data_IF_246456089872
#
_entry.id   IF_246456089872
#
_cell.length_a   1.000
_cell.length_b   1.000
_cell.length_c   1.000
_cell.angle_alpha   90.00
_cell.angle_beta   90.00
_cell.angle_gamma   90.00
#
_symmetry.space_group_name_H-M   'P 1'
#
loop_
_entity.id
_entity.type
_entity.pdbx_description
1 polymer ?
#
# COMPACT_ATOMS: atom_id res chain seq x y z
N UNK A 1 -32.25 18.07 -6.04
CA UNK A 1 -30.87 17.90 -7.20
C UNK A 1 -29.94 17.51 -6.34
N UNK A 2 -30.02 15.95 -6.61
CA UNK A 2 -29.10 15.16 -5.47
C UNK A 2 -28.62 14.11 -6.60
N UNK A 3 -26.87 13.82 -6.86
CA UNK A 3 -26.21 13.45 -8.10
C UNK A 3 -26.04 11.59 -7.24
N UNK A 4 -25.72 10.98 -8.17
CA UNK A 4 -25.74 9.74 -7.57
C UNK A 4 -24.74 9.07 -7.42
N UNK A 5 -24.40 8.79 -6.39
CA UNK A 5 -22.98 7.55 -6.40
C UNK A 5 -22.71 6.26 -6.96
N UNK A 6 -21.68 5.99 -7.76
CA UNK A 6 -20.81 4.49 -7.40
C UNK A 6 -21.18 3.99 -8.93
N UNK A 7 -19.71 3.08 -9.49
CA UNK A 7 -19.30 1.95 -8.69
C UNK A 7 -17.77 2.20 -8.24
N UNK A 8 -17.45 1.44 -7.69
CA UNK A 8 -15.75 1.00 -7.37
C UNK A 8 -15.39 -0.14 -8.30
N UNK A 9 -14.42 0.42 -9.29
CA UNK A 9 -13.67 -0.49 -10.22
C UNK A 9 -13.18 -1.63 -9.59
N UNK A 10 -13.12 -2.56 -9.21
CA UNK A 10 -12.10 -3.97 -9.03
C UNK A 10 -10.59 -3.85 -9.98
N UNK A 11 -9.85 -3.80 -9.97
CA UNK A 11 -8.90 -3.66 -10.88
C UNK A 11 -8.00 -5.38 -9.81
N UNK A 12 -8.65 -6.20 -11.31
CA UNK A 12 -7.74 -7.46 -10.42
C UNK A 12 -6.27 -7.36 -11.42
N UNK A 13 -4.74 -7.50 -10.65
CA UNK A 13 -3.92 -7.52 -11.64
C UNK A 13 -3.90 -8.38 -11.73
N UNK A 14 -3.86 -9.01 -12.77
CA UNK A 14 -3.33 -10.21 -13.64
C UNK A 14 -1.83 -10.28 -13.45
N UNK A 15 -1.47 -11.66 -12.88
CA UNK A 15 0.21 -11.57 -13.12
C UNK A 15 0.86 -11.92 -14.81
N UNK A 16 0.96 -10.89 -15.20
CA UNK A 16 1.65 -11.83 -16.92
C UNK A 16 2.80 -12.88 -16.33
N UNK A 17 2.40 -13.90 -17.50
CA UNK A 17 3.11 -14.81 -18.00
C UNK A 17 4.11 -15.20 -18.37
N UNK A 18 4.95 -15.83 -18.19
CA UNK A 18 6.53 -15.84 -18.41
C UNK A 18 6.44 -16.52 -20.03
N UNK A 19 7.13 -16.22 -21.18
CA UNK A 19 7.55 -16.59 -22.70
C UNK A 19 7.05 -15.80 -23.46
N UNK A 20 7.25 -15.69 -24.33
CA UNK A 20 7.49 -16.13 -26.03
C UNK A 20 8.74 -15.04 -26.48
N UNK A 21 8.91 -15.65 -27.09
CA UNK A 21 9.68 -15.35 -28.88
C UNK A 21 11.10 -14.71 -28.72
N UNK A 22 12.52 -14.92 -29.21
CA UNK A 22 13.02 -14.38 -30.01
C UNK A 22 12.62 -13.92 -31.05
N UNK A 23 13.36 -13.11 -32.13
CA UNK A 23 12.88 -12.80 -33.26
C UNK A 23 12.19 -12.10 -34.03
N UNK A 24 12.35 -10.25 -34.00
CA UNK A 24 12.20 -9.72 -35.16
C UNK A 24 12.91 -8.37 -35.20
N UNK A 25 13.81 -8.69 -35.95
CA UNK A 25 14.71 -7.21 -36.71
C UNK A 25 14.24 -6.66 -38.03
N UNK A 26 14.82 -5.54 -37.68
CA UNK A 26 14.14 -4.06 -38.66
C UNK A 26 13.41 -2.90 -37.98
N UNK A 27 14.37 -1.66 -37.70
CA UNK A 27 15.41 -0.88 -38.52
C UNK A 27 15.18 0.24 -37.48
N UNK A 28 16.58 1.06 -37.86
CA UNK A 28 16.66 2.49 -36.96
C UNK A 28 16.47 3.93 -37.23
N UNK A 29 15.82 4.55 -36.62
CA UNK A 29 16.00 6.23 -36.12
C UNK A 29 14.55 6.21 -35.68
N UNK A 30 14.57 7.15 -34.91
CA UNK A 30 14.44 8.56 -34.26
C UNK A 30 12.27 8.70 -34.74
N UNK A 31 12.38 8.77 -33.34
CA UNK A 31 11.96 9.48 -32.10
C UNK A 31 11.13 9.08 -31.28
N UNK A 32 11.67 8.24 -30.09
CA UNK A 32 10.37 7.89 -28.97
C UNK A 32 10.21 9.63 -28.77
N UNK A 33 8.77 9.79 -28.37
CA UNK A 33 9.07 11.25 -27.63
C UNK A 33 8.62 11.50 -25.97
N UNK A 34 9.83 12.41 -25.90
CA UNK A 34 9.49 12.08 -24.89
C UNK A 34 8.83 12.60 -23.05
N UNK A 35 8.03 11.30 -23.09
CA UNK A 35 6.98 11.67 -21.71
C UNK A 35 6.60 10.20 -21.17
N UNK A 36 8.22 9.87 -20.67
CA UNK A 36 8.29 9.08 -19.88
C UNK A 36 8.58 10.13 -18.06
N UNK A 37 7.76 10.22 -17.57
CA UNK A 37 7.67 10.60 -16.15
C UNK A 37 8.33 10.60 -15.15
N UNK A 38 9.11 11.95 -14.58
CA UNK A 38 9.38 11.41 -13.59
C UNK A 38 10.46 10.47 -12.99
N UNK A 39 11.04 9.58 -13.85
CA UNK A 39 12.21 9.07 -13.37
C UNK A 39 13.35 9.71 -12.87
N UNK A 40 13.35 10.20 -11.56
CA UNK A 40 14.80 10.81 -11.14
C UNK A 40 15.93 10.29 -11.88
N UNK A 41 16.36 10.78 -12.70
CA UNK A 41 17.73 10.27 -13.61
C UNK A 41 18.50 10.92 -12.45
N UNK A 42 18.73 10.80 -11.52
CA UNK A 42 19.98 11.64 -10.27
C UNK A 42 21.21 10.91 -10.69
N UNK A 43 21.94 11.61 -11.82
CA UNK A 43 23.37 11.27 -12.28
C UNK A 43 24.47 11.28 -11.45
N UNK A 44 23.56 11.09 -9.63
CA UNK A 44 25.13 11.24 -8.91
C UNK A 44 24.07 9.91 -8.20
N UNK A 45 25.24 9.00 -8.00
CA UNK A 45 24.94 8.01 -7.18
C UNK A 45 24.70 8.33 -5.83
N UNK A 46 25.26 8.74 -5.20
CA UNK A 46 25.35 9.55 -3.60
C UNK A 46 23.93 10.03 -2.89
N UNK A 47 23.25 11.02 -4.22
CA UNK A 47 21.95 11.48 -3.95
C UNK A 47 21.09 10.36 -3.57
N UNK A 48 21.09 9.19 -5.14
CA UNK A 48 20.14 8.40 -4.82
C UNK A 48 20.52 6.94 -3.80
N UNK A 49 21.54 6.95 -3.34
CA UNK A 49 21.42 6.30 -1.53
C UNK A 49 20.92 7.04 -0.54
N UNK A 50 21.19 8.25 -0.52
CA UNK A 50 20.50 9.11 0.25
C UNK A 50 19.04 8.75 0.58
N UNK A 51 18.70 9.49 -1.17
CA UNK A 51 16.59 9.07 -1.03
C UNK A 51 16.40 7.68 -0.73
N UNK A 52 17.09 6.59 -1.22
CA UNK A 52 16.92 5.51 -0.94
C UNK A 52 16.57 5.11 0.97
N UNK A 53 17.68 5.67 1.17
CA UNK A 53 17.68 5.15 3.11
C UNK A 53 16.88 5.91 3.53
N UNK A 54 16.70 7.13 3.26
CA UNK A 54 15.58 8.10 3.37
C UNK A 54 14.13 7.42 3.34
N UNK A 55 13.77 6.91 2.07
CA UNK A 55 12.49 6.46 2.08
C UNK A 55 12.24 4.58 2.68
N UNK A 56 13.59 3.90 2.84
CA UNK A 56 13.41 3.03 3.26
C UNK A 56 12.79 2.71 5.21
N UNK A 57 13.89 3.74 5.48
CA UNK A 57 14.13 3.98 7.01
C UNK A 57 12.63 4.49 7.72
N UNK A 58 12.46 5.66 6.90
CA UNK A 58 11.02 6.62 7.17
C UNK A 58 9.78 6.51 6.74
N UNK A 59 9.75 5.68 5.07
CA UNK A 59 8.52 5.76 4.50
C UNK A 59 7.80 4.35 4.56
N UNK A 60 8.48 3.37 4.75
CA UNK A 60 8.45 2.13 4.15
C UNK A 60 8.07 1.16 5.77
N UNK A 61 6.77 0.52 5.07
CA UNK A 61 6.21 -0.49 6.51
C UNK A 61 6.50 -1.65 6.09
N UNK A 62 7.22 -2.48 7.13
CA UNK A 62 7.75 -3.84 7.27
C UNK A 62 7.41 -5.06 7.72
N UNK A 63 6.43 -5.71 7.03
CA UNK A 63 5.86 -7.12 7.78
C UNK A 63 6.68 -7.62 8.68
N UNK A 64 7.77 -8.04 8.37
CA UNK A 64 8.89 -9.18 9.34
C UNK A 64 8.88 -7.89 10.74
N UNK A 65 8.41 -6.46 10.95
CA UNK A 65 8.53 -5.62 11.91
C UNK A 65 7.49 -5.66 12.52
N UNK A 66 6.33 -6.04 12.31
CA UNK A 66 5.05 -5.97 12.65
C UNK A 66 4.33 -4.68 11.74
N UNK A 67 4.78 -4.60 10.87
CA UNK A 67 3.93 -3.29 9.62
C UNK A 67 4.13 -1.71 10.63
N UNK A 68 5.94 -2.17 11.11
CA UNK A 68 6.26 -0.49 11.43
C UNK A 68 8.15 -0.06 10.59
N UNK A 69 8.35 1.13 10.51
CA UNK A 69 9.17 1.33 9.87
C UNK A 69 10.47 1.17 10.84
N UNK A 70 11.60 0.94 9.67
CA UNK A 70 13.36 0.42 10.51
C UNK A 70 13.06 1.62 11.35
N UNK A 71 12.99 2.98 11.21
CA UNK A 71 13.33 4.20 12.48
C UNK A 71 12.58 4.38 13.43
N UNK A 72 11.12 3.46 13.29
CA UNK A 72 10.51 3.57 14.61
C UNK A 72 11.03 1.87 15.55
N UNK A 73 11.70 1.31 14.78
CA UNK A 73 12.50 0.36 15.59
C UNK A 73 13.80 0.49 16.30
N UNK A 74 14.76 1.61 15.29
CA UNK A 74 15.78 2.01 16.08
C UNK A 74 15.46 2.99 17.52
N UNK A 75 14.69 3.70 16.74
CA UNK A 75 14.53 4.91 18.07
C UNK A 75 12.77 4.13 19.32
N UNK A 76 13.37 2.60 18.87
CA UNK A 76 12.48 1.88 20.26
C UNK A 76 10.77 2.04 20.19
N UNK A 77 10.24 2.91 19.29
CA UNK A 77 8.60 3.45 18.97
C UNK A 77 7.93 2.04 18.50
N UNK A 78 8.42 0.71 18.01
CA UNK A 78 7.47 -0.38 17.52
C UNK A 78 6.85 -0.88 18.68
N UNK A 79 7.34 -1.03 19.89
CA UNK A 79 6.48 -1.63 20.91
C UNK A 79 4.94 -1.29 20.84
N UNK A 80 5.34 0.03 21.61
CA UNK A 80 4.47 1.06 21.53
C UNK A 80 2.79 1.38 20.41
N UNK A 81 3.55 1.55 19.36
CA UNK A 81 3.18 1.32 17.74
C UNK A 81 1.54 0.13 18.03
N UNK A 82 2.58 -1.06 18.21
CA UNK A 82 1.90 -2.73 17.79
C UNK A 82 1.14 -2.75 19.15
N UNK A 83 1.62 -2.29 20.11
CA UNK A 83 0.30 -2.52 21.04
C UNK A 83 -1.16 -1.51 21.07
N UNK A 84 -0.74 -0.39 20.82
CA UNK A 84 -1.62 0.64 20.52
C UNK A 84 -2.96 -0.29 19.52
N UNK A 85 -2.40 -0.70 18.05
CA UNK A 85 -3.30 -1.43 17.39
C UNK A 85 -3.81 -2.28 18.00
N UNK A 86 -3.24 -3.25 18.56
CA UNK A 86 -3.64 -4.51 18.99
C UNK A 86 -4.94 -3.81 19.75
N UNK A 87 -4.72 -3.24 20.88
CA UNK A 87 -5.77 -2.39 21.28
C UNK A 87 -7.19 -1.54 20.92
N UNK A 88 -6.86 -0.90 19.02
CA UNK A 88 -7.58 -0.55 18.96
C UNK A 88 -7.94 -1.62 18.48
N UNK A 89 -7.87 -2.98 17.95
CA UNK A 89 -8.69 -4.34 17.19
C UNK A 89 -9.68 -4.58 17.62
N UNK A 90 -8.85 -5.13 19.37
CA UNK A 90 -9.68 -5.45 20.10
C UNK A 90 -10.97 -4.49 20.87
N UNK A 91 -11.11 -3.13 20.85
CA UNK A 91 -11.88 -2.28 20.77
C UNK A 91 -12.85 -2.09 20.08
N UNK A 92 -12.50 -2.75 18.52
CA UNK A 92 -13.60 -2.36 17.47
C UNK A 92 -14.30 -3.88 17.37
N UNK A 93 -13.73 -4.75 17.14
CA UNK A 93 -13.94 -6.67 17.74
C UNK A 93 -15.39 -6.37 18.52
N UNK A 94 -14.99 -5.82 19.81
CA UNK A 94 -15.60 -5.67 21.09
C UNK A 94 -17.19 -5.09 20.41
N UNK A 95 -17.28 -3.84 19.73
CA UNK A 95 -18.05 -2.83 19.76
C UNK A 95 -18.88 -3.81 18.35
N UNK A 96 -18.39 -4.01 17.64
CA UNK A 96 -19.39 -4.88 16.56
C UNK A 96 -19.87 -6.15 16.93
N UNK A 97 -19.54 -6.60 18.23
CA UNK A 97 -20.48 -7.70 18.82
C UNK A 97 -21.28 -7.24 19.44
N UNK A 98 -21.40 -6.03 20.28
CA UNK A 98 -21.90 -5.50 21.26
C UNK A 98 -23.25 -4.91 20.08
N UNK A 99 -23.13 -4.10 18.97
CA UNK A 99 -23.74 -3.77 17.81
C UNK A 99 -24.93 -4.87 17.07
N UNK A 100 -23.46 -6.16 16.80
CA UNK A 100 -24.85 -6.84 16.52
C UNK A 100 -25.61 -7.14 17.46
N UNK A 101 -25.18 -7.63 18.72
CA UNK A 101 -26.64 -8.51 19.59
C UNK A 101 -27.67 -6.93 19.97
N UNK A 102 -27.22 -5.79 20.09
CA UNK A 102 -28.32 -4.75 20.17
C UNK A 102 -29.47 -5.27 18.53
N UNK A 103 -28.62 -5.44 17.33
CA UNK A 103 -29.58 -5.11 16.69
C UNK A 103 -30.09 -6.52 16.13
N UNK A 104 -30.25 -7.70 17.11
CA UNK A 104 -30.87 -8.73 17.22
C UNK A 104 -31.85 -8.92 18.25
N UNK A 105 -31.49 -8.06 19.62
CA UNK A 105 -32.71 -8.23 20.51
C UNK A 105 -33.91 -7.05 19.82
N UNK A 106 -33.27 -6.21 19.25
CA UNK A 106 -34.29 -5.24 18.65
C UNK A 106 -35.30 -5.34 17.46
N UNK A 107 -35.27 -6.78 17.35
CA UNK A 107 -35.84 -7.59 16.09
C UNK A 107 -37.38 -7.48 16.59
N UNK A 108 -38.48 -6.84 16.07
CA UNK A 108 -39.77 -7.15 16.36
C UNK A 108 -39.92 -8.46 16.17
N UNK A 109 -40.49 -9.31 17.44
CA UNK A 109 -41.11 -10.75 17.41
C UNK A 109 -42.49 -10.32 17.01
N UNK A 110 -42.49 -10.87 15.39
CA UNK A 110 -44.31 -11.13 14.64
C UNK A 110 -45.11 -11.89 15.71
#
# INVERSE_FOLDING_TARGET
>A
MITPRHPKSGIARAVPSANTGKDRALAPNHEEPASAGKLLFVSDPERQIEAFFEYYNNERYHESLGNVTPADVDFGRDKAIIRGRKETKKQTIQNAGRNIKSRLHNQPTG
#
